data_IF_617314250913
#
_entry.id   IF_617314250913
#
_cell.length_a   1.000
_cell.length_b   1.000
_cell.length_c   1.000
_cell.angle_alpha   90.00
_cell.angle_beta   90.00
_cell.angle_gamma   90.00
#
_symmetry.space_group_name_H-M   'P 1'
#
loop_
_entity.id
_entity.type
_entity.pdbx_description
1 polymer ?
#
# COMPACT_ATOMS: atom_id res chain seq x y z
N UNK A 1 22.66 -11.65 2.42
CA UNK A 1 23.08 -11.23 1.32
C UNK A 1 22.78 -10.47 0.47
N UNK A 2 23.41 -9.72 -0.40
CA UNK A 2 22.85 -8.34 -1.29
C UNK A 2 20.91 -8.64 -2.04
N UNK A 3 21.87 -10.01 -2.68
CA UNK A 3 20.58 -10.92 -3.49
C UNK A 3 19.24 -11.45 -2.77
N UNK A 4 19.40 -11.47 -1.04
CA UNK A 4 18.19 -11.53 -0.33
C UNK A 4 17.49 -10.76 0.14
N UNK A 5 18.25 -9.22 -0.18
CA UNK A 5 17.37 -7.75 0.34
C UNK A 5 16.54 -7.64 -0.81
N UNK A 6 17.37 -7.77 -2.14
CA UNK A 6 17.07 -7.24 -2.99
C UNK A 6 15.42 -7.85 -3.50
N UNK A 7 15.39 -9.25 -2.90
CA UNK A 7 14.33 -10.89 -3.32
C UNK A 7 13.18 -10.13 -2.31
N UNK A 8 13.52 -9.51 -0.71
CA UNK A 8 13.09 -9.68 -0.10
C UNK A 8 12.13 -8.32 -0.09
N UNK A 9 12.82 -7.11 -0.15
CA UNK A 9 12.15 -5.82 -0.97
C UNK A 9 11.45 -5.62 -1.71
N UNK A 10 11.85 -6.78 -3.00
CA UNK A 10 10.89 -6.85 -4.71
C UNK A 10 9.04 -7.68 -3.77
N UNK A 11 9.70 -8.63 -3.26
CA UNK A 11 8.13 -9.31 -2.78
C UNK A 11 7.44 -7.97 -1.56
N UNK A 12 7.93 -7.35 -0.98
CA UNK A 12 7.46 -6.37 -0.13
C UNK A 12 6.88 -5.30 -0.95
N UNK A 13 7.03 -4.94 -1.86
CA UNK A 13 6.80 -3.61 -2.63
C UNK A 13 5.43 -4.38 -4.03
N UNK A 14 6.00 -5.99 -4.15
CA UNK A 14 4.54 -6.30 -4.74
C UNK A 14 3.99 -5.87 -4.19
N UNK A 15 3.57 -6.37 -3.12
CA UNK A 15 2.35 -6.58 -1.99
C UNK A 15 1.88 -5.40 -1.57
N UNK A 16 2.82 -4.25 -1.11
CA UNK A 16 2.38 -3.36 -1.32
C UNK A 16 1.55 -2.69 -2.07
N UNK A 17 2.19 -2.94 -3.25
CA UNK A 17 1.60 -2.23 -4.72
C UNK A 17 0.35 -2.52 -4.66
N UNK A 18 0.08 -4.02 -4.44
CA UNK A 18 -1.44 -4.86 -4.61
C UNK A 18 -2.10 -4.69 -3.82
N UNK A 19 -2.02 -3.87 -1.98
CA UNK A 19 -2.79 -3.31 -1.20
C UNK A 19 -3.51 -1.98 -1.71
N UNK A 20 -2.37 -1.21 -1.66
CA UNK A 20 -2.51 0.12 -2.60
C UNK A 20 -3.34 0.25 -3.33
N UNK A 21 -3.15 -0.13 -4.47
CA UNK A 21 -4.05 -0.68 -6.01
C UNK A 21 -5.50 -1.03 -5.62
N UNK A 22 -5.27 -2.31 -4.88
CA UNK A 22 -7.10 -2.35 -4.28
C UNK A 22 -7.79 -1.93 -2.97
N UNK A 23 -7.41 -1.63 -2.32
CA UNK A 23 -7.34 -0.22 -1.14
C UNK A 23 -8.14 0.81 -1.78
N UNK A 24 -7.18 1.60 -3.16
CA UNK A 24 -7.45 2.22 -3.45
C UNK A 24 -8.70 2.60 -4.29
N UNK A 25 -9.16 1.16 -5.04
CA UNK A 25 -10.32 0.69 -6.07
C UNK A 25 -11.27 0.87 -5.54
N UNK A 26 -11.50 -0.06 -4.31
CA UNK A 26 -12.34 -0.33 -3.42
C UNK A 26 -12.93 1.11 -2.99
N UNK A 27 -12.10 2.02 -2.44
CA UNK A 27 -12.54 3.40 -1.94
C UNK A 27 -13.23 4.53 -2.77
N UNK A 28 -12.97 3.78 -4.21
CA UNK A 28 -13.07 4.54 -5.54
C UNK A 28 -14.85 3.97 -6.30
N UNK A 29 -15.19 2.40 -5.61
CA UNK A 29 -16.09 1.78 -6.51
C UNK A 29 -15.91 1.68 -7.89
N UNK A 30 -14.49 1.57 -8.47
CA UNK A 30 -13.85 0.71 -9.67
C UNK A 30 -13.60 -0.11 -9.94
N UNK A 31 -13.86 -1.39 -9.09
CA UNK A 31 -13.76 -2.22 -9.08
C UNK A 31 -15.22 -3.42 -10.07
N UNK A 32 -14.91 -3.85 -11.18
CA UNK A 32 -15.59 -4.71 -11.88
C UNK A 32 -16.68 -5.66 -11.09
N UNK A 33 -17.93 -5.67 -12.23
CA UNK A 33 -18.96 -6.56 -11.40
C UNK A 33 -19.08 -7.87 -10.58
N UNK A 34 -17.72 -8.84 -10.72
CA UNK A 34 -16.45 -9.19 -9.79
C UNK A 34 -15.55 -9.42 -8.99
N UNK A 35 -15.69 -7.92 -8.36
CA UNK A 35 -14.71 -7.54 -7.85
C UNK A 35 -13.32 -7.43 -8.12
N UNK A 36 -13.38 -7.48 -9.76
CA UNK A 36 -11.91 -7.18 -10.34
C UNK A 36 -11.19 -5.69 -10.69
N UNK A 37 -10.05 -5.58 -9.95
CA UNK A 37 -9.43 -4.02 -10.15
C UNK A 37 -9.50 -4.61 -12.32
N UNK A 38 -9.98 -3.43 -12.61
CA UNK A 38 -10.13 -3.70 -14.31
C UNK A 38 -8.72 -3.24 -14.77
N UNK A 39 -7.79 -3.87 -15.84
CA UNK A 39 -6.71 -3.51 -16.07
C UNK A 39 -5.61 -3.75 -15.28
N UNK A 40 -5.67 -4.45 -14.05
CA UNK A 40 -4.80 -4.71 -13.43
C UNK A 40 -2.89 -4.83 -13.57
N UNK A 41 -3.18 -5.69 -14.61
CA UNK A 41 -2.01 -5.78 -15.31
C UNK A 41 -1.08 -4.48 -15.89
N UNK A 42 -2.41 -3.88 -16.46
CA UNK A 42 -1.09 -2.82 -17.14
C UNK A 42 -1.29 -1.52 -15.92
N UNK A 43 -1.91 -1.64 -14.43
CA UNK A 43 -1.69 -0.86 -13.58
C UNK A 43 -0.80 -1.51 -13.25
N UNK A 44 -0.37 -2.56 -12.98
CA UNK A 44 1.34 -3.16 -12.53
C UNK A 44 2.39 -2.38 -13.40
N UNK A 45 2.30 -2.62 -14.95
CA UNK A 45 3.24 -2.44 -15.60
C UNK A 45 3.57 -1.12 -15.07
N UNK A 46 2.75 -0.15 -15.15
CA UNK A 46 2.80 1.86 -15.20
C UNK A 46 3.96 1.96 -14.01
N UNK A 47 3.04 1.24 -12.76
CA UNK A 47 3.28 0.92 -11.37
C UNK A 47 5.42 0.82 -11.69
N UNK A 48 5.71 -0.21 -11.98
CA UNK A 48 7.12 -1.09 -12.62
C UNK A 48 7.73 0.36 -13.06
N UNK A 49 7.34 0.62 -14.13
CA UNK A 49 7.97 1.61 -15.11
C UNK A 49 7.87 3.17 -13.95
N UNK A 50 7.10 3.80 -12.90
CA UNK A 50 7.50 4.30 -12.29
C UNK A 50 8.66 4.35 -11.12
N UNK A 51 8.41 3.00 -10.85
CA UNK A 51 9.52 2.74 -9.58
C UNK A 51 10.70 2.68 -10.63
N UNK A 52 10.77 1.85 -12.03
CA UNK A 52 12.40 1.85 -12.31
C UNK A 52 12.64 3.47 -12.65
N UNK A 53 11.64 4.36 -13.49
CA UNK A 53 12.42 5.57 -13.17
C UNK A 53 12.59 6.55 -12.07
N UNK A 54 11.81 5.99 -10.55
CA UNK A 54 12.37 6.59 -9.57
C UNK A 54 13.54 6.18 -9.22
N UNK A 55 14.27 4.89 -9.17
CA UNK A 55 15.46 4.39 -8.43
C UNK A 55 16.56 4.79 -9.63
N UNK A 56 16.23 5.15 -11.25
CA UNK A 56 17.18 5.50 -11.90
C UNK A 56 17.46 6.92 -11.37
N UNK A 57 16.44 7.62 -11.20
CA UNK A 57 16.79 9.27 -10.36
C UNK A 57 17.20 9.55 -9.29
N UNK A 58 17.54 8.42 -8.58
CA UNK A 58 18.09 8.12 -7.16
C UNK A 58 17.00 8.40 -5.88
N UNK A 59 15.64 8.52 -6.73
CA UNK A 59 14.41 8.65 -5.19
C UNK A 59 14.13 7.10 -4.66
N UNK A 60 13.43 7.22 -3.88
CA UNK A 60 12.29 6.44 -3.20
C UNK A 60 11.41 5.96 -3.75
N UNK A 61 11.42 3.86 -4.35
CA UNK A 61 10.02 3.68 -5.15
C UNK A 61 8.49 4.14 -4.53
N UNK A 62 8.11 4.84 -5.67
CA UNK A 62 6.66 5.27 -5.94
C UNK A 62 6.03 4.19 -5.56
N UNK A 63 4.69 4.58 -5.15
CA UNK A 63 3.67 3.70 -4.91
C UNK A 63 2.70 4.76 -4.72
N UNK A 64 1.37 3.70 -5.36
CA UNK A 64 -0.33 4.66 -5.57
C UNK A 64 -0.55 4.87 -4.59
N UNK A 65 -0.87 6.23 -3.60
CA UNK A 65 -1.60 6.33 -2.55
C UNK A 65 -3.19 6.40 -2.92
N UNK A 66 -3.60 5.96 -1.61
CA UNK A 66 -5.04 6.26 -1.65
C UNK A 66 -5.74 7.66 -1.40
N UNK A 67 -5.14 8.55 -1.07
CA UNK A 67 -5.66 10.03 -1.26
C UNK A 67 -5.39 10.30 -2.92
N UNK A 68 -5.44 9.38 -3.68
CA UNK A 68 -5.65 9.62 -5.11
C UNK A 68 -6.79 9.30 -5.32
N UNK A 69 -7.38 8.26 -4.67
CA UNK A 69 -8.90 8.23 -4.44
C UNK A 69 -10.15 9.71 -4.85
N UNK A 70 -9.12 10.36 -3.93
CA UNK A 70 -9.94 11.70 -3.80
C UNK A 70 -9.92 12.23 -5.17
N UNK A 71 -8.83 12.35 -5.93
CA UNK A 71 -8.94 12.73 -6.77
C UNK A 71 -9.48 12.09 -8.13
N UNK A 72 -10.16 10.77 -7.98
CA UNK A 72 -10.96 10.16 -8.78
C UNK A 72 -12.13 10.27 -8.32
N UNK A 73 -12.72 10.57 -6.96
CA UNK A 73 -14.10 10.91 -6.72
C UNK A 73 -14.38 12.26 -7.14
N UNK A 74 -13.28 13.15 -6.96
CA UNK A 74 -13.48 14.47 -7.54
C UNK A 74 -13.67 14.67 -9.44
N UNK A 75 -13.55 13.32 -10.46
CA UNK A 75 -13.93 13.41 -11.27
C UNK A 75 -12.88 13.21 -12.29
N UNK A 76 -11.50 12.92 -11.70
CA UNK A 76 -10.80 12.60 -12.18
C UNK A 76 -10.42 11.11 -12.96
N UNK A 77 -11.00 11.04 -14.01
CA UNK A 77 -11.34 9.75 -14.69
C UNK A 77 -9.92 9.11 -15.96
N UNK A 78 -9.39 10.52 -16.26
CA UNK A 78 -8.45 10.32 -17.47
C UNK A 78 -6.70 10.61 -16.62
N UNK A 79 -5.80 10.18 -17.63
CA UNK A 79 -4.36 10.50 -17.08
C UNK A 79 -4.36 11.79 -17.20
N UNK A 80 -4.98 12.80 -17.90
CA UNK A 80 -4.58 14.18 -17.95
C UNK A 80 -4.52 14.62 -16.50
N UNK A 81 -5.54 14.34 -15.86
CA UNK A 81 -5.04 14.70 -14.05
C UNK A 81 -3.71 14.52 -13.49
N UNK A 82 -3.49 13.43 -13.80
CA UNK A 82 -2.25 12.87 -13.13
C UNK A 82 -1.12 13.86 -14.07
N UNK A 83 -1.37 13.93 -15.47
CA UNK A 83 0.09 14.96 -16.09
C UNK A 83 -0.05 16.14 -15.56
N UNK A 84 -1.71 16.84 -15.10
CA UNK A 84 -1.50 18.34 -14.91
C UNK A 84 -0.61 17.90 -13.27
N UNK A 85 -1.27 17.45 -12.80
CA UNK A 85 -0.51 17.40 -11.39
C UNK A 85 1.19 17.41 -11.30
N UNK A 86 1.40 16.42 -12.19
CA UNK A 86 3.07 16.29 -12.27
C UNK A 86 3.43 17.59 -12.44
N UNK A 87 3.14 18.45 -13.70
CA UNK A 87 3.62 19.38 -14.70
C UNK A 87 3.33 20.46 -12.88
N UNK A 88 2.32 20.43 -12.24
CA UNK A 88 1.92 21.57 -11.21
C UNK A 88 3.77 21.20 -10.20
N UNK A 89 3.54 19.80 -9.93
CA UNK A 89 4.46 19.47 -8.46
C UNK A 89 6.16 19.90 -9.27
N UNK A 90 6.34 19.63 -10.93
CA UNK A 90 7.58 20.27 -11.95
C UNK A 90 7.44 21.72 -11.61
N UNK A 91 6.76 22.17 -11.68
CA UNK A 91 6.80 24.18 -11.20
C UNK A 91 6.81 24.17 -9.74
N UNK A 92 6.20 23.56 -9.19
CA UNK A 92 6.24 23.45 -7.56
C UNK A 92 7.77 23.51 -7.21
N UNK A 93 8.60 22.71 -7.98
CA UNK A 93 10.20 22.49 -7.46
C UNK A 93 10.63 23.88 -7.89
N UNK A 94 10.33 24.70 -8.71
CA UNK A 94 10.79 26.36 -8.67
C UNK A 94 10.45 26.95 -7.37
N UNK A 95 9.56 26.77 -6.85
CA UNK A 95 8.89 27.36 -5.57
C UNK A 95 9.53 26.76 -4.49
N UNK A 96 10.12 25.44 -4.35
CA UNK A 96 10.84 24.62 -3.10
C UNK A 96 11.73 25.58 -2.08
N UNK A 97 12.25 26.83 -2.93
CA UNK A 97 12.85 27.21 -1.59
C UNK A 97 11.89 28.13 -0.88
N UNK A 98 10.33 28.48 -1.25
CA UNK A 98 9.52 29.52 -0.70
C UNK A 98 8.95 28.16 0.44
N UNK A 99 8.68 26.93 -0.16
CA UNK A 99 8.08 25.82 0.79
C UNK A 99 8.96 25.43 2.21
N UNK A 100 9.97 25.67 1.66
CA UNK A 100 11.44 24.78 2.65
C UNK A 100 11.53 26.22 4.01
N UNK A 101 11.10 27.82 3.62
CA UNK A 101 11.10 29.01 4.30
C UNK A 101 9.71 28.27 5.20
N UNK A 102 8.35 28.10 5.40
CA UNK A 102 7.47 27.13 6.21
C UNK A 102 8.45 26.50 7.29
N UNK A 103 8.00 27.01 8.57
CA UNK A 103 8.46 26.11 9.75
C UNK A 103 7.48 24.99 9.75
N UNK A 104 8.34 24.14 10.64
CA UNK A 104 7.77 22.56 10.39
C UNK A 104 6.48 22.48 11.57
N UNK A 105 6.18 23.62 12.14
CA UNK A 105 4.87 23.56 13.11
C UNK A 105 3.93 23.84 12.04
N UNK A 106 3.56 24.66 10.81
CA UNK A 106 2.73 24.79 9.91
C UNK A 106 2.16 23.29 9.29
N UNK A 107 3.29 22.41 9.36
CA UNK A 107 2.77 21.28 8.04
C UNK A 107 2.84 20.14 9.18
N UNK A 108 3.05 20.25 10.57
CA UNK A 108 2.54 19.48 11.36
C UNK A 108 1.30 19.05 11.53
N UNK A 109 0.16 19.88 11.50
CA UNK A 109 -0.95 19.76 11.49
C UNK A 109 -1.46 19.58 10.31
N UNK A 110 -1.28 19.74 9.17
CA UNK A 110 -1.72 18.82 7.77
C UNK A 110 -0.99 17.53 8.09
N UNK A 111 -0.18 17.09 8.27
CA UNK A 111 0.37 15.58 8.53
C UNK A 111 -0.80 14.69 9.51
N UNK A 112 -1.13 15.25 10.36
CA UNK A 112 -1.93 14.95 11.67
C UNK A 112 -3.57 14.65 10.98
N UNK A 113 -4.20 15.15 10.08
CA UNK A 113 -4.88 15.58 9.67
C UNK A 113 -4.95 14.04 7.97
N UNK A 114 -3.71 14.01 7.52
CA UNK A 114 -3.67 13.34 6.49
C UNK A 114 -3.67 12.00 7.51
N UNK A 115 -2.82 11.63 8.52
CA UNK A 115 -2.91 10.31 9.28
C UNK A 115 -4.26 9.88 9.29
N UNK A 116 -5.12 10.73 10.08
CA UNK A 116 -6.29 10.98 10.35
C UNK A 116 -6.84 10.06 9.74
N UNK A 117 -7.00 10.80 8.12
CA UNK A 117 -7.85 10.49 6.68
C UNK A 117 -7.22 9.00 6.35
N UNK A 118 -5.73 8.33 6.51
CA UNK A 118 -5.75 7.35 6.44
C UNK A 118 -6.54 6.12 7.47
N UNK A 119 -6.60 6.48 8.70
CA UNK A 119 -7.12 5.75 9.46
C UNK A 119 -8.57 5.14 9.24
N UNK A 120 -8.99 6.18 8.77
CA UNK A 120 -10.47 6.00 7.88
C UNK A 120 -10.76 4.68 6.78
N UNK A 121 -9.44 4.24 6.64
CA UNK A 121 -9.31 2.95 5.81
C UNK A 121 -9.96 1.71 6.64
N UNK A 122 -9.51 2.19 7.86
CA UNK A 122 -9.53 1.04 8.64
C UNK A 122 -11.28 0.31 9.12
N UNK A 123 -12.01 1.33 8.90
CA UNK A 123 -13.27 1.25 9.19
C UNK A 123 -14.11 0.45 7.87
N UNK A 124 -12.95 -0.10 6.69
CA UNK A 124 -13.86 -0.71 5.89
C UNK A 124 -13.79 -2.06 6.35
N UNK A 125 -13.21 -2.54 7.19
CA UNK A 125 -12.58 -3.44 7.91
C UNK A 125 -13.51 -4.37 8.69
N UNK A 126 -13.82 -5.66 8.07
CA UNK A 126 -15.44 -6.17 9.00
C UNK A 126 -14.81 -6.93 10.54
N UNK A 127 -15.19 -5.76 11.44
CA UNK A 127 -14.79 -6.43 12.38
C UNK A 127 -16.38 -7.48 13.46
N UNK A 128 -16.76 -7.82 12.60
CA UNK A 128 -17.73 -9.27 12.67
C UNK A 128 -16.71 -10.38 12.55
N UNK A 129 -16.12 -10.66 11.37
CA UNK A 129 -15.58 -11.66 10.98
C UNK A 129 -14.04 -11.66 11.89
N UNK A 130 -13.83 -12.62 12.93
CA UNK A 130 -12.62 -12.55 13.89
C UNK A 130 -11.52 -13.08 12.69
N UNK A 131 -11.20 -13.45 11.72
CA UNK A 131 -10.35 -14.40 10.73
C UNK A 131 -9.75 -13.11 9.86
N UNK A 132 -10.68 -12.06 9.68
CA UNK A 132 -10.01 -10.27 8.97
C UNK A 132 -9.83 -9.90 10.13
N UNK A 133 -10.63 -9.69 11.38
CA UNK A 133 -10.18 -8.50 12.37
C UNK A 133 -8.96 -8.42 12.88
N UNK A 134 -8.49 -9.90 13.46
CA UNK A 134 -7.34 -9.86 14.26
C UNK A 134 -5.96 -9.62 13.93
N UNK A 135 -5.74 -10.54 12.44
CA UNK A 135 -4.82 -9.91 11.59
C UNK A 135 -4.52 -8.68 11.58
N UNK A 136 -5.97 -7.70 11.14
CA UNK A 136 -5.48 -6.43 10.56
C UNK A 136 -4.98 -5.60 11.63
N UNK A 137 -6.21 -6.10 13.32
CA UNK A 137 -5.54 -5.79 14.32
C UNK A 137 -3.79 -6.03 14.80
N UNK A 138 -3.53 -6.65 14.89
CA UNK A 138 -1.91 -7.55 14.70
C UNK A 138 -0.80 -6.46 13.63
N UNK A 139 -1.57 -6.05 12.77
CA UNK A 139 -0.97 -5.57 11.37
C UNK A 139 -0.44 -3.99 12.38
N UNK A 140 -1.68 -3.27 12.64
CA UNK A 140 -2.34 -2.04 12.93
C UNK A 140 -0.92 -1.98 13.84
N UNK A 141 -1.12 -2.62 15.47
CA UNK A 141 -0.38 -2.68 16.28
C UNK A 141 1.50 -2.99 16.04
N UNK A 142 1.25 -3.86 15.11
CA UNK A 142 3.29 -4.25 14.86
C UNK A 142 3.74 -2.70 14.15
N UNK A 143 2.89 -2.23 13.46
CA UNK A 143 3.60 -0.84 12.64
C UNK A 143 4.47 -0.06 14.27
N UNK A 144 3.61 0.47 14.65
CA UNK A 144 4.66 1.70 15.83
C UNK A 144 5.31 0.63 16.72
N UNK A 145 5.06 -0.28 16.47
CA UNK A 145 6.03 -1.01 17.63
C UNK A 145 7.70 -1.65 16.78
N UNK A 146 7.48 -1.61 16.00
CA UNK A 146 8.61 -2.12 14.71
C UNK A 146 9.13 -0.84 14.15
N UNK A 147 8.24 0.27 14.08
CA UNK A 147 8.61 1.43 13.55
C UNK A 147 8.95 0.91 11.88
N UNK A 148 8.15 0.20 11.43
CA UNK A 148 8.36 -0.36 10.41
C UNK A 148 7.17 -0.76 9.84
N UNK A 149 6.53 -0.24 8.70
CA UNK A 149 5.14 -0.31 8.04
C UNK A 149 5.50 -1.96 7.70
N UNK A 150 6.73 -2.12 6.75
CA UNK A 150 6.92 -3.15 6.31
C UNK A 150 6.82 -4.49 7.26
N UNK A 151 7.28 -4.34 8.46
CA UNK A 151 7.62 -5.37 9.31
C UNK A 151 6.40 -5.67 10.11
N UNK A 152 5.01 -4.86 10.22
CA UNK A 152 3.47 -4.72 10.19
C UNK A 152 2.99 -5.69 9.79
N UNK A 153 3.08 -5.33 8.29
CA UNK A 153 2.31 -5.92 7.03
C UNK A 153 3.13 -7.76 6.92
N UNK A 154 3.95 -7.55 6.91
CA UNK A 154 4.71 -8.77 7.22
C UNK A 154 3.71 -10.06 8.33
N UNK A 155 3.86 -9.32 9.20
CA UNK A 155 3.20 -10.05 10.46
C UNK A 155 1.54 -9.68 10.41
N UNK A 156 1.25 -9.08 9.53
CA UNK A 156 -0.34 -9.28 9.24
C UNK A 156 -0.09 -10.11 9.03
N UNK A 157 0.02 -10.44 7.19
CA UNK A 157 0.29 -11.45 6.46
C UNK A 157 0.12 -12.83 6.93
N UNK A 158 1.23 -12.95 7.57
CA UNK A 158 1.70 -14.17 8.28
C UNK A 158 0.44 -14.33 9.70
N UNK A 159 -0.40 -13.96 9.89
CA UNK A 159 -1.43 -14.15 10.79
C UNK A 159 -2.48 -14.40 10.23
N UNK A 160 -3.19 -13.56 9.05
CA UNK A 160 -4.09 -13.72 8.24
C UNK A 160 -4.09 -15.32 7.19
N UNK A 161 -3.00 -16.13 7.25
CA UNK A 161 -2.71 -17.24 6.60
C UNK A 161 -2.73 -18.34 7.58
N UNK A 162 -2.30 -18.32 8.97
CA UNK A 162 -2.14 -18.57 9.71
C UNK A 162 -3.44 -19.33 10.20
N UNK A 163 -4.75 -17.97 11.19
CA UNK A 163 -5.68 -17.91 11.36
C UNK A 163 -6.76 -18.62 9.87
N UNK A 164 -6.63 -18.49 8.63
CA UNK A 164 -7.59 -18.93 7.85
C UNK A 164 -6.76 -20.75 7.29
N UNK A 165 -5.93 -20.58 7.41
CA UNK A 165 -5.26 -21.81 7.46
C UNK A 165 -6.00 -23.16 8.44
N UNK A 166 -5.73 -22.32 9.64
CA UNK A 166 -6.75 -22.90 11.05
C UNK A 166 -8.31 -23.00 10.89
N UNK A 167 -8.83 -21.98 10.56
CA UNK A 167 -10.10 -21.81 10.69
C UNK A 167 -11.40 -22.57 9.78
N UNK A 168 -10.78 -23.93 8.92
CA UNK A 168 -11.31 -25.17 8.48
C UNK A 168 -11.60 -24.38 7.03
N UNK A 169 -12.35 -25.80 5.94
CA UNK A 169 -12.18 -26.08 4.43
C UNK A 169 -12.72 -24.54 4.12
N UNK A 170 -14.03 -23.66 4.31
CA UNK A 170 -14.29 -22.37 3.53
C UNK A 170 -13.82 -21.53 3.58
N UNK A 171 -12.95 -21.30 5.06
CA UNK A 171 -11.65 -20.10 4.96
C UNK A 171 -10.19 -20.25 4.41
N UNK A 172 -10.11 -21.61 4.23
CA UNK A 172 -9.08 -22.01 3.23
C UNK A 172 -9.13 -21.46 2.09
N UNK A 173 -10.34 -21.55 1.34
CA UNK A 173 -10.80 -21.03 0.33
C UNK A 173 -10.42 -19.39 -0.18
N UNK A 174 -10.75 -18.93 0.94
CA UNK A 174 -10.56 -16.95 1.20
C UNK A 174 -8.63 -17.06 0.82
N UNK A 175 -8.29 -17.97 1.21
CA UNK A 175 -6.80 -17.57 0.86
C UNK A 175 -6.26 -17.60 0.05
N UNK A 176 -5.66 -17.04 -1.49
CA UNK A 176 -5.03 -16.92 -2.59
C UNK A 176 -3.45 -17.95 -2.07
N UNK A 177 -3.23 -18.68 -3.17
CA UNK A 177 -1.99 -19.47 -3.21
C UNK A 177 -1.03 -18.56 -2.91
N UNK A 178 -0.92 -17.18 -3.52
CA UNK A 178 -0.41 -16.30 -3.47
C UNK A 178 0.00 -15.66 -2.52
N UNK A 179 -1.06 -15.49 -1.41
CA UNK A 179 -0.90 -15.21 0.32
C UNK A 179 -0.13 -16.14 1.08
N UNK A 180 -0.25 -17.46 0.76
CA UNK A 180 0.56 -18.37 1.08
C UNK A 180 1.88 -18.43 0.81
N UNK A 181 2.30 -18.21 -0.31
CA UNK A 181 3.94 -17.82 -0.86
C UNK A 181 4.50 -16.50 0.22
N UNK A 182 3.89 -15.45 -0.61
CA UNK A 182 4.09 -14.46 0.51
C UNK A 182 4.19 -14.38 1.73
N UNK A 183 3.13 -15.08 2.63
CA UNK A 183 4.05 -15.42 4.29
C UNK A 183 4.75 -16.43 4.41
N UNK A 184 5.10 -17.50 4.09
CA UNK A 184 6.40 -17.99 3.51
C UNK A 184 7.67 -17.12 3.49
N UNK A 185 7.45 -16.90 2.34
CA UNK A 185 8.06 -15.47 2.63
C UNK A 185 8.79 -14.88 3.13
N UNK A 186 7.82 -14.05 4.09
CA UNK A 186 8.31 -13.08 5.13
C UNK A 186 8.54 -13.88 6.39
N UNK A 187 8.26 -15.25 6.35
CA UNK A 187 8.64 -16.14 7.38
C UNK A 187 10.36 -16.87 7.25
N UNK A 188 10.45 -16.76 6.03
CA UNK A 188 11.87 -17.15 5.44
C UNK A 188 12.85 -15.79 5.44
N UNK A 189 11.91 -14.68 4.90
CA UNK A 189 13.18 -13.12 5.65
C UNK A 189 13.18 -13.35 6.82
N UNK A 190 12.46 -13.55 7.99
CA UNK A 190 12.53 -13.59 9.38
C UNK A 190 13.65 -14.32 9.87
N UNK A 191 13.85 -16.04 8.93
CA UNK A 191 15.06 -17.22 9.80
C UNK A 191 16.20 -16.57 9.08
N UNK A 192 16.05 -15.82 8.05
CA UNK A 192 17.99 -15.76 7.00
C UNK A 192 18.34 -14.79 7.01
N UNK A 193 17.31 -13.11 7.87
CA UNK A 193 18.26 -12.09 7.84
C UNK A 193 17.97 -11.84 9.49
#
# INVERSE_FOLDING_TARGET
>A
GFATIVIAYLFTNISETFGALVGSATKVGVLDDNGKFPRFKNALVSQSVSCMTAAATGTSATTAVVECAAGIAAGGRTGLTSLVTAIMFGVALFLSPIFLAIPSFATAPALVIVGFLMISSLLSIDFSDMSEAMPAFICLFTIPFTYSIVEGMATGFISYVIINALGGKERRKKVSIAMYVIALLFIVKYFFV
#
